data_IF_540967529081
#
_entry.id   IF_540967529081
#
_cell.length_a   1.000
_cell.length_b   1.000
_cell.length_c   1.000
_cell.angle_alpha   90.00
_cell.angle_beta   90.00
_cell.angle_gamma   90.00
#
_symmetry.space_group_name_H-M   'P 1'
#
loop_
_entity.id
_entity.type
_entity.pdbx_description
1 polymer ?
#
# COMPACT_ATOMS: atom_id res chain seq x y z
N UNK A 1 -5.62 -17.88 9.85
CA UNK A 1 -6.56 -16.52 8.76
C UNK A 1 -5.15 -15.82 8.42
N UNK A 2 -5.48 -14.76 7.98
CA UNK A 2 -5.28 -13.54 7.18
C UNK A 2 -5.01 -12.62 8.41
N UNK A 3 -3.90 -11.94 9.06
CA UNK A 3 -4.23 -11.03 10.40
C UNK A 3 -4.26 -9.64 9.48
N UNK A 4 -4.17 -9.59 8.09
CA UNK A 4 -4.42 -8.08 7.83
C UNK A 4 -5.67 -8.09 6.52
N UNK A 5 -6.63 -7.28 6.39
CA UNK A 5 -7.50 -6.99 5.42
C UNK A 5 -7.63 -5.36 4.65
N UNK A 6 -7.08 -5.29 3.74
CA UNK A 6 -7.30 -3.82 2.71
C UNK A 6 -8.78 -3.95 2.57
N UNK A 7 -9.14 -2.60 3.17
CA UNK A 7 -10.37 -2.48 2.72
C UNK A 7 -10.67 -0.77 1.78
N UNK A 8 -11.68 -1.00 0.27
CA UNK A 8 -11.42 -0.08 -0.75
C UNK A 8 -12.62 1.06 -0.03
N UNK A 9 -12.44 2.24 -0.04
CA UNK A 9 -12.46 3.25 0.62
C UNK A 9 -13.31 3.69 -0.93
N UNK A 10 -13.92 5.15 -0.81
CA UNK A 10 -14.38 6.58 -1.68
C UNK A 10 -15.78 6.26 -1.91
N UNK A 11 -16.35 5.82 -0.76
CA UNK A 11 -17.74 6.26 -1.39
C UNK A 11 -18.43 7.33 -1.28
N UNK A 12 -19.56 7.68 -1.96
CA UNK A 12 -19.98 9.43 -2.23
C UNK A 12 -19.70 10.20 -0.88
N UNK A 13 -20.39 9.47 0.77
CA UNK A 13 -19.75 10.28 1.78
C UNK A 13 -18.65 9.88 2.37
N UNK A 14 -18.41 10.11 3.72
CA UNK A 14 -17.51 9.86 4.67
C UNK A 14 -18.16 8.97 5.61
N UNK A 15 -19.84 9.21 5.51
CA UNK A 15 -20.40 8.30 6.53
C UNK A 15 -20.66 6.98 5.82
N UNK A 16 -20.80 6.98 4.49
CA UNK A 16 -20.54 5.55 4.25
C UNK A 16 -19.28 4.96 4.37
N UNK A 17 -18.17 5.52 4.06
CA UNK A 17 -16.79 4.93 4.19
C UNK A 17 -16.61 4.05 5.66
N UNK A 18 -17.27 5.23 6.64
CA UNK A 18 -17.37 4.86 7.72
C UNK A 18 -17.77 3.68 8.28
N UNK A 19 -19.29 3.63 7.78
CA UNK A 19 -20.24 2.20 8.04
C UNK A 19 -19.59 1.20 7.11
N UNK A 20 -19.03 1.41 6.06
CA UNK A 20 -18.35 0.04 5.24
C UNK A 20 -16.68 -0.26 6.58
N UNK A 21 -16.03 0.56 6.89
CA UNK A 21 -15.24 0.35 8.10
C UNK A 21 -15.59 -0.25 9.45
N UNK A 22 -16.91 0.05 10.31
CA UNK A 22 -17.52 -0.64 10.85
C UNK A 22 -18.25 -1.60 10.82
N UNK A 23 -18.52 -1.82 9.79
CA UNK A 23 -19.28 -3.71 9.40
C UNK A 23 -18.20 -4.50 8.74
N UNK A 24 -16.97 -3.94 8.42
CA UNK A 24 -15.62 -4.72 8.45
C UNK A 24 -14.99 -4.97 9.67
N UNK A 25 -15.45 -4.37 10.65
CA UNK A 25 -14.44 -4.39 12.08
C UNK A 25 -14.90 -5.10 12.73
N UNK A 26 -16.69 -5.44 12.37
CA UNK A 26 -17.86 -5.93 13.29
C UNK A 26 -17.69 -7.37 12.64
N UNK A 27 -16.92 -7.86 11.62
CA UNK A 27 -16.85 -9.17 10.96
C UNK A 27 -15.57 -9.52 11.05
N UNK A 28 -14.11 -9.30 11.16
CA UNK A 28 -12.62 -9.72 11.35
C UNK A 28 -12.57 -9.39 12.56
N UNK A 29 -12.93 -8.86 13.67
CA UNK A 29 -12.43 -8.49 15.04
C UNK A 29 -11.47 -7.29 15.31
N UNK A 30 -10.95 -7.31 16.54
CA UNK A 30 -10.70 -5.97 16.54
C UNK A 30 -9.16 -6.44 16.67
N UNK A 31 -8.68 -7.50 16.50
CA UNK A 31 -7.36 -8.12 16.29
C UNK A 31 -6.68 -7.52 14.53
N UNK A 32 -7.74 -8.20 13.85
CA UNK A 32 -7.23 -7.57 12.42
C UNK A 32 -6.73 -6.09 12.00
N UNK A 33 -5.99 -6.07 11.40
CA UNK A 33 -5.15 -4.71 10.83
C UNK A 33 -6.02 -4.52 9.44
N UNK A 34 -6.27 -3.10 9.65
CA UNK A 34 -7.38 -2.10 8.45
C UNK A 34 -6.53 -1.44 7.94
N UNK A 35 -5.64 -1.61 7.14
CA UNK A 35 -4.85 -0.69 5.80
C UNK A 35 -6.62 -0.24 4.88
N UNK A 36 -6.44 0.77 4.11
CA UNK A 36 -7.58 1.59 3.50
C UNK A 36 -7.19 1.97 2.30
N UNK A 37 -8.11 2.11 1.04
CA UNK A 37 -7.37 2.81 -0.55
C UNK A 37 -8.29 3.46 -0.76
N UNK A 38 -8.03 4.48 -0.74
CA UNK A 38 -8.72 5.32 -1.92
C UNK A 38 -8.80 5.27 -3.29
N UNK A 39 -7.34 4.47 -3.63
CA UNK A 39 -7.45 4.39 -5.53
C UNK A 39 -7.64 5.79 -5.91
N UNK A 40 -6.67 6.76 -5.53
CA UNK A 40 -6.89 8.31 -6.33
C UNK A 40 -7.88 8.91 -6.35
N UNK A 41 -9.35 8.35 -6.07
CA UNK A 41 -10.51 8.79 -5.80
C UNK A 41 -10.80 10.25 -5.72
N UNK A 42 -10.18 10.43 -4.31
CA UNK A 42 -10.30 12.22 -3.53
C UNK A 42 -9.69 13.27 -3.91
N UNK A 43 -10.48 14.62 -3.98
CA UNK A 43 -9.36 15.16 -4.22
C UNK A 43 -8.79 15.55 -2.82
N UNK A 44 -7.52 17.08 -2.68
CA UNK A 44 -6.73 17.16 -1.54
C UNK A 44 -7.51 17.16 -0.16
N UNK A 45 -8.73 18.37 -0.26
CA UNK A 45 -9.30 18.76 0.93
C UNK A 45 -10.82 17.78 1.16
N UNK A 46 -10.92 16.74 0.57
CA UNK A 46 -12.05 15.59 1.07
C UNK A 46 -10.76 14.45 1.47
N UNK A 47 -9.58 14.26 0.89
CA UNK A 47 -8.75 13.69 1.80
C UNK A 47 -8.37 13.46 2.90
N UNK A 48 -7.97 14.96 3.39
CA UNK A 48 -8.13 15.61 4.31
C UNK A 48 -8.56 15.38 5.30
N UNK A 49 -10.21 15.65 5.02
CA UNK A 49 -11.34 15.75 6.09
C UNK A 49 -11.45 14.07 6.64
N UNK A 50 -11.46 12.95 5.66
CA UNK A 50 -11.63 11.67 5.67
C UNK A 50 -10.68 11.18 6.30
N UNK A 51 -9.35 11.83 6.09
CA UNK A 51 -7.54 10.77 6.72
C UNK A 51 -8.28 11.22 8.38
N UNK A 52 -8.72 13.02 8.95
CA UNK A 52 -8.71 13.21 10.27
C UNK A 52 -10.10 12.87 10.67
N UNK A 53 -11.32 11.97 10.02
CA UNK A 53 -11.86 11.02 10.67
C UNK A 53 -11.15 9.46 10.77
N UNK A 54 -10.92 9.10 9.78
CA UNK A 54 -9.70 8.03 9.91
C UNK A 54 -9.14 7.76 10.60
N UNK A 55 -8.07 8.60 11.21
CA UNK A 55 -7.38 8.91 12.73
C UNK A 55 -8.15 8.46 13.75
N UNK A 56 -9.49 8.72 13.99
CA UNK A 56 -10.30 8.76 15.12
C UNK A 56 -11.10 7.05 15.01
N UNK A 57 -11.07 6.27 14.11
CA UNK A 57 -11.27 4.63 13.75
C UNK A 57 -10.19 3.61 13.44
N UNK A 58 -8.87 3.91 14.18
CA UNK A 58 -8.12 2.44 14.26
C UNK A 58 -7.73 2.30 12.84
N UNK A 59 -7.24 2.72 11.59
CA UNK A 59 -7.16 2.21 10.35
C UNK A 59 -5.45 2.00 10.24
N UNK A 60 -4.78 1.65 9.60
CA UNK A 60 -3.24 1.61 9.45
C UNK A 60 -2.40 2.05 8.49
N UNK A 61 -3.06 2.42 7.30
CA UNK A 61 -2.46 3.60 6.39
C UNK A 61 -3.78 3.88 5.75
N UNK A 62 -3.40 5.00 5.15
CA UNK A 62 -4.21 5.28 4.19
C UNK A 62 -3.63 5.61 2.70
N UNK A 63 -4.19 4.51 1.71
CA UNK A 63 -3.63 4.40 0.57
C UNK A 63 -3.80 5.09 -0.57
N UNK A 64 -2.85 5.74 -1.73
CA UNK A 64 -3.47 6.37 -2.51
C UNK A 64 -5.04 7.93 -2.56
N UNK A 65 -4.79 8.68 -1.32
CA UNK A 65 -5.87 9.30 -1.57
C UNK A 65 -5.67 9.96 -2.12
N UNK A 66 -5.33 10.67 -3.39
CA UNK A 66 -5.68 11.30 -4.25
C UNK A 66 -4.52 10.65 -5.00
N UNK A 67 -4.29 11.65 -6.97
CA UNK A 67 -3.71 11.73 -7.67
C UNK A 67 -2.16 11.40 -7.43
N UNK A 68 -1.80 10.40 -7.70
CA UNK A 68 -0.63 9.73 -7.33
C UNK A 68 0.66 10.67 -7.65
N UNK A 69 0.58 11.72 -9.21
CA UNK A 69 1.52 12.62 -9.00
C UNK A 69 0.85 13.42 -8.77
N UNK A 70 0.47 14.01 -7.78
CA UNK A 70 0.17 15.13 -7.04
C UNK A 70 1.04 15.32 -5.73
N UNK A 71 2.40 15.20 -6.07
CA UNK A 71 2.98 15.41 -4.74
C UNK A 71 2.60 16.47 -4.06
N UNK A 72 2.64 17.34 -3.87
CA UNK A 72 2.16 18.44 -2.97
C UNK A 72 0.74 18.71 -2.35
N UNK A 73 0.12 17.82 -3.33
CA UNK A 73 -1.33 17.59 -2.40
C UNK A 73 -1.40 16.36 -1.59
N UNK A 74 -0.40 15.01 -1.96
CA UNK A 74 -0.39 13.86 -0.99
C UNK A 74 0.20 14.50 0.34
N UNK A 75 1.40 15.31 0.00
CA UNK A 75 2.56 15.81 1.73
C UNK A 75 1.20 16.56 2.03
N UNK A 76 0.64 17.51 1.46
CA UNK A 76 -0.23 18.31 2.41
C UNK A 76 -1.77 17.55 3.33
N UNK A 77 -1.96 16.26 2.61
CA UNK A 77 -2.41 14.91 3.20
C UNK A 77 -2.13 14.87 4.47
N UNK A 78 -0.93 14.39 4.25
CA UNK A 78 0.43 13.55 4.59
C UNK A 78 0.37 14.39 6.05
N UNK A 79 1.07 15.82 5.92
CA UNK A 79 0.98 16.64 7.27
C UNK A 79 -0.01 16.79 7.73
N UNK A 80 -1.59 16.69 7.27
CA UNK A 80 -2.67 16.63 8.20
C UNK A 80 -3.62 15.82 8.88
N UNK A 81 -2.89 14.56 8.80
CA UNK A 81 -3.32 13.09 9.34
C UNK A 81 -2.72 12.88 10.13
N UNK A 82 -2.70 12.04 10.96
CA UNK A 82 -2.24 11.58 12.00
C UNK A 82 -1.63 9.56 11.58
N UNK A 83 -2.94 9.52 11.26
CA UNK A 83 -2.80 7.88 9.86
C UNK A 83 -1.77 7.90 8.84
N UNK A 84 -0.57 7.15 8.95
CA UNK A 84 0.23 6.94 7.55
C UNK A 84 -0.50 6.90 6.41
N UNK A 85 0.26 7.89 5.53
CA UNK A 85 0.06 7.97 4.28
C UNK A 85 0.77 7.12 3.27
N UNK A 86 0.31 6.17 2.70
CA UNK A 86 0.94 5.01 1.70
C UNK A 86 0.57 5.21 0.11
N UNK A 87 1.88 5.05 -0.57
CA UNK A 87 1.98 5.30 -2.22
C UNK A 87 2.90 4.95 -2.96
N UNK A 88 2.64 4.03 -3.94
CA UNK A 88 3.51 4.17 -5.11
C UNK A 88 3.28 2.80 -6.11
N UNK A 89 2.28 2.29 -5.83
CA UNK A 89 1.83 1.32 -7.18
C UNK A 89 1.64 2.28 -8.68
N UNK A 90 1.20 3.34 -8.69
CA UNK A 90 1.55 3.83 -9.65
C UNK A 90 2.29 5.10 -10.16
N UNK A 91 3.82 4.42 -9.86
CA UNK A 91 4.65 5.06 -9.82
C UNK A 91 5.27 4.97 -10.82
N UNK A 92 5.52 5.49 -11.73
CA UNK A 92 6.44 5.10 -13.05
C UNK A 92 8.48 5.37 -13.18
N UNK A 93 8.87 4.63 -13.24
CA UNK A 93 10.15 4.18 -13.23
C UNK A 93 10.62 5.28 -11.34
N UNK A 94 11.81 4.84 -11.08
CA UNK A 94 12.19 5.57 -10.22
C UNK A 94 12.66 6.96 -9.22
N UNK A 95 12.39 7.53 -10.42
CA UNK A 95 12.05 9.04 -10.28
C UNK A 95 11.05 9.65 -9.82
N UNK A 96 9.84 8.61 -9.83
CA UNK A 96 8.42 9.06 -9.16
C UNK A 96 8.70 8.59 -7.72
N UNK A 97 9.02 7.87 -7.09
CA UNK A 97 9.75 7.09 -5.79
C UNK A 97 10.40 8.39 -4.99
N UNK A 98 11.40 8.98 -6.02
CA UNK A 98 12.20 9.96 -5.39
C UNK A 98 11.64 11.26 -5.21
N UNK A 99 10.73 11.68 -6.29
CA UNK A 99 10.09 12.94 -6.05
C UNK A 99 9.12 12.51 -5.06
N UNK A 100 8.13 11.44 -4.75
CA UNK A 100 7.48 11.57 -3.43
C UNK A 100 7.88 11.55 -2.29
N UNK A 101 9.02 10.73 -2.11
CA UNK A 101 9.61 11.15 -0.84
C UNK A 101 10.56 12.47 -0.50
N UNK A 102 11.13 13.19 -1.40
CA UNK A 102 11.88 14.37 -1.71
C UNK A 102 10.36 15.45 -1.07
N UNK A 103 9.40 14.89 -1.83
CA UNK A 103 8.05 16.80 -1.20
C UNK A 103 7.31 16.10 0.09
N UNK A 104 7.90 14.53 1.12
CA UNK A 104 7.41 14.18 2.15
C UNK A 104 5.59 13.48 1.77
N UNK A 105 5.53 12.94 0.75
CA UNK A 105 4.18 12.82 0.05
C UNK A 105 3.71 11.15 0.27
N UNK A 106 4.18 10.66 1.55
CA UNK A 106 3.88 9.41 2.18
C UNK A 106 5.29 9.02 3.37
N UNK A 107 4.64 8.12 3.81
CA UNK A 107 5.78 7.98 5.25
C UNK A 107 5.49 6.14 4.70
N UNK A 108 4.47 5.49 3.73
CA UNK A 108 4.93 4.12 3.37
C UNK A 108 4.99 3.97 1.80
N UNK A 109 6.01 3.18 1.05
CA UNK A 109 6.20 3.46 -0.54
C UNK A 109 5.83 1.60 -0.87
N UNK A 110 4.37 1.82 -1.73
CA UNK A 110 4.40 0.40 -2.53
C UNK A 110 4.63 0.98 -3.89
N UNK A 111 5.63 0.13 -4.77
CA UNK A 111 6.14 0.32 -5.84
C UNK A 111 5.47 -0.83 -6.55
N UNK A 112 5.10 -0.91 -7.80
CA UNK A 112 4.89 -1.99 -8.47
C UNK A 112 5.48 -2.51 -9.55
N UNK A 113 6.01 -3.65 -9.45
CA UNK A 113 7.44 -3.84 -10.31
C UNK A 113 7.60 -3.84 -11.69
N UNK A 114 6.29 -3.58 -12.06
CA UNK A 114 6.39 -3.52 -13.56
C UNK A 114 6.25 -2.16 -14.36
N UNK A 115 5.93 -1.19 -13.27
CA UNK A 115 5.79 0.46 -13.60
C UNK A 115 7.09 0.94 -13.47
N UNK A 116 7.54 0.71 -11.96
CA UNK A 116 8.66 0.89 -11.38
C UNK A 116 10.07 0.84 -12.38
N UNK A 117 9.59 -0.59 -13.30
CA UNK A 117 11.14 -0.72 -13.81
C UNK A 117 11.58 -1.64 -14.38
N UNK A 118 10.98 -2.76 -14.00
CA UNK A 118 11.12 -4.85 -13.26
C UNK A 118 12.58 -4.50 -11.81
N UNK A 119 12.95 -5.54 -12.24
CA UNK A 119 13.59 -5.84 -10.86
C UNK A 119 14.89 -4.70 -10.91
N UNK A 120 15.56 -4.40 -11.38
CA UNK A 120 16.59 -3.39 -11.92
C UNK A 120 15.93 -1.71 -10.99
N UNK A 121 14.51 -1.34 -11.42
CA UNK A 121 13.84 -0.13 -10.85
C UNK A 121 13.47 -0.59 -9.63
N UNK A 122 13.27 -1.51 -9.13
CA UNK A 122 12.53 -1.47 -7.84
C UNK A 122 14.30 -1.83 -7.36
N UNK A 123 15.30 -2.23 -7.43
CA UNK A 123 16.37 -2.26 -6.59
C UNK A 123 17.24 -0.71 -6.06
N UNK A 124 17.08 0.02 -7.18
CA UNK A 124 16.82 1.19 -6.91
C UNK A 124 15.82 2.12 -5.86
N UNK A 125 14.71 1.76 -6.18
CA UNK A 125 13.47 2.00 -5.24
C UNK A 125 14.05 1.79 -3.96
N UNK A 126 14.07 0.53 -3.75
CA UNK A 126 14.11 -0.22 -2.33
C UNK A 126 15.44 0.74 -1.20
N UNK A 127 16.64 0.87 -2.63
CA UNK A 127 17.96 1.55 -1.73
C UNK A 127 17.50 3.18 -1.49
N UNK A 128 16.95 4.05 -2.19
CA UNK A 128 16.43 5.31 -1.84
C UNK A 128 15.54 4.93 -0.65
N UNK A 129 14.83 4.18 -0.48
CA UNK A 129 13.42 3.89 0.68
C UNK A 129 14.91 3.47 1.59
N UNK A 130 15.80 2.73 2.01
CA UNK A 130 16.31 2.29 2.75
C UNK A 130 16.98 3.80 3.60
N UNK A 131 17.83 4.51 2.29
CA UNK A 131 18.74 6.07 2.89
C UNK A 131 17.71 6.64 3.75
N UNK A 132 16.19 6.54 3.54
CA UNK A 132 15.34 7.70 4.40
C UNK A 132 14.89 6.65 5.69
N UNK A 133 14.83 4.87 5.64
CA UNK A 133 13.80 4.42 6.58
C UNK A 133 12.19 4.39 6.55
N UNK A 134 12.00 4.33 4.59
CA UNK A 134 10.90 4.27 4.68
C UNK A 134 10.15 2.68 4.34
N UNK A 135 9.78 2.11 5.13
CA UNK A 135 8.98 0.70 4.73
C UNK A 135 8.30 0.57 3.20
N UNK A 136 8.44 -0.46 2.69
CA UNK A 136 8.27 -1.02 1.57
C UNK A 136 7.52 -2.19 1.22
N UNK A 137 6.33 -1.77 0.44
CA UNK A 137 4.97 -3.09 0.68
C UNK A 137 4.86 -3.52 -0.90
N UNK A 138 4.75 -4.64 -1.25
CA UNK A 138 4.68 -5.24 -2.65
C UNK A 138 5.67 -5.90 -2.89
N UNK A 139 5.65 -6.49 -4.23
CA UNK A 139 6.62 -8.05 -5.17
C UNK A 139 7.51 -8.27 -4.25
N UNK A 140 8.65 -7.70 -4.49
CA UNK A 140 10.31 -7.82 -4.20
C UNK A 140 10.27 -7.87 -3.08
N UNK A 141 9.34 -8.00 -1.75
CA UNK A 141 10.07 -8.15 -1.15
C UNK A 141 10.91 -8.51 0.13
N UNK A 142 11.14 -10.39 -0.18
CA UNK A 142 12.39 -11.24 0.30
C UNK A 142 13.49 -10.74 -0.22
N UNK A 143 13.86 -9.56 -1.40
CA UNK A 143 15.13 -8.93 -1.62
C UNK A 143 15.06 -6.92 -0.71
N UNK A 144 14.50 -6.66 0.16
CA UNK A 144 14.29 -5.53 0.15
C UNK A 144 14.61 -5.50 1.38
N UNK A 145 14.84 -4.44 2.06
CA UNK A 145 16.19 -4.40 3.46
C UNK A 145 14.73 -3.84 4.71
N UNK A 146 13.86 -2.97 3.92
CA UNK A 146 12.83 -2.11 4.46
C UNK A 146 11.38 -3.10 4.24
N UNK A 147 11.47 -4.23 4.03
CA UNK A 147 10.38 -5.42 3.91
C UNK A 147 9.13 -4.90 4.72
N UNK A 148 7.81 -4.69 4.37
CA UNK A 148 6.76 -4.23 5.57
C UNK A 148 6.04 -5.85 4.86
N UNK A 149 4.94 -5.09 4.39
CA UNK A 149 3.55 -5.65 4.02
C UNK A 149 3.77 -6.36 2.48
N UNK A 150 2.99 -7.65 2.29
CA UNK A 150 3.12 -8.24 0.85
C UNK A 150 1.26 -7.99 0.57
N UNK A 151 0.67 -7.68 -0.31
CA UNK A 151 -0.80 -7.32 -0.70
C UNK A 151 -0.08 -9.04 -1.42
N UNK A 152 -1.61 -9.71 -0.79
CA UNK A 152 -1.75 -11.15 -1.17
C UNK A 152 -2.74 -11.14 -2.23
N UNK A 153 -3.20 -11.61 -3.46
CA UNK A 153 -4.25 -12.00 -3.70
C UNK A 153 -4.31 -13.15 -5.12
N UNK A 154 -5.01 -13.78 -4.81
CA UNK A 154 -5.21 -15.37 -5.25
C UNK A 154 -6.01 -15.57 -6.55
N UNK A 155 -6.58 -14.40 -7.36
CA UNK A 155 -7.37 -14.04 -8.60
C UNK A 155 -6.87 -14.85 -9.77
N UNK A 156 -4.84 -15.25 -9.61
CA UNK A 156 -3.84 -15.25 -10.78
C UNK A 156 -3.44 -17.15 -10.31
N UNK A 157 -3.62 -17.65 -9.72
CA UNK A 157 -3.44 -18.84 -9.09
C UNK A 157 -4.10 -19.53 -9.88
N UNK A 158 -5.05 -19.82 -10.55
CA UNK A 158 -5.89 -21.00 -11.34
C UNK A 158 -4.65 -20.77 -12.67
N UNK A 159 -4.13 -20.01 -12.85
CA UNK A 159 -3.11 -19.65 -14.40
C UNK A 159 -1.46 -20.09 -14.12
N UNK A 160 -1.26 -20.59 -12.89
CA UNK A 160 -0.07 -20.86 -12.65
C UNK A 160 0.03 -22.67 -12.42
N UNK A 161 0.91 -23.12 -12.71
CA UNK A 161 1.76 -24.61 -12.14
C UNK A 161 1.71 -24.54 -10.58
N UNK A 162 2.54 -23.53 -10.05
CA UNK A 162 3.09 -23.62 -9.09
C UNK A 162 2.39 -21.83 -8.18
N UNK A 163 1.18 -22.46 -7.82
CA UNK A 163 0.49 -21.24 -7.11
C UNK A 163 1.29 -20.44 -5.95
N UNK A 164 1.56 -19.37 -5.21
CA UNK A 164 2.05 -19.03 -4.90
C UNK A 164 0.59 -19.20 -3.35
N UNK A 165 1.04 -19.67 -2.49
CA UNK A 165 0.07 -20.08 -1.32
C UNK A 165 0.55 -19.31 -0.05
N UNK A 166 -0.30 -18.92 1.21
CA UNK A 166 -0.07 -18.43 2.17
C UNK A 166 -0.23 -19.35 3.62
N UNK A 167 1.33 -19.40 4.27
CA UNK A 167 0.95 -20.91 5.04
C UNK A 167 1.37 -19.40 6.36
N UNK A 168 0.62 -19.57 7.51
CA UNK A 168 0.96 -19.00 8.51
C UNK A 168 1.28 -17.80 8.88
N UNK A 169 0.39 -16.93 7.69
CA UNK A 169 0.07 -15.22 7.55
C UNK A 169 1.86 -14.90 6.64
N UNK A 170 2.09 -16.23 6.23
CA UNK A 170 3.68 -15.70 5.27
C UNK A 170 3.55 -16.34 4.01
N UNK A 171 4.19 -15.80 2.74
CA UNK A 171 4.06 -16.48 1.52
C UNK A 171 5.98 -16.81 1.47
N UNK A 172 6.14 -18.30 1.13
CA UNK A 172 7.62 -18.41 0.81
C UNK A 172 7.80 -18.48 -0.18
N UNK A 173 8.88 -17.80 -0.55
CA UNK A 173 9.62 -17.90 -2.33
C UNK A 173 10.15 -19.29 -2.59
N UNK A 174 10.11 -19.43 -3.94
CA UNK A 174 10.57 -20.94 -4.09
C UNK A 174 12.38 -20.72 -4.51
N UNK A 175 12.93 -21.51 -4.50
CA UNK A 175 14.27 -21.66 -5.03
C UNK A 175 14.46 -22.05 -6.05
N UNK A 176 13.03 -22.69 -6.89
CA UNK A 176 13.36 -22.64 -8.30
C UNK A 176 13.91 -22.10 -9.46
N UNK A 177 13.98 -22.22 -9.96
CA UNK A 177 14.65 -21.13 -11.54
C UNK A 177 13.55 -19.67 -11.98
N UNK A 178 13.69 -18.71 -12.16
CA UNK A 178 13.05 -17.91 -12.76
C UNK A 178 11.59 -17.22 -11.23
N UNK A 179 10.62 -17.16 -11.43
CA UNK A 179 10.26 -16.44 -10.74
C UNK A 179 9.19 -17.86 -9.67
N UNK A 180 9.77 -18.88 -9.71
CA UNK A 180 8.75 -20.01 -9.25
C UNK A 180 7.67 -20.36 -9.30
N UNK A 181 7.32 -19.58 -10.39
CA UNK A 181 5.58 -19.99 -10.04
C UNK A 181 4.92 -20.62 -11.83
N UNK A 182 6.19 -20.68 -12.32
CA UNK A 182 5.78 -20.96 -13.80
C UNK A 182 5.30 -22.52 -13.60
#
# INVERSE_FOLDING_TARGET
GYGVVKVRLGRKTLDEDLAVLGAIRDAVGADVILPVDFNQCLFVYDAIERGRALDQVNVYWIEEPTRYNDWQGNARIAAAVETPVQNGENFYGPEGAAQAIEAKALDYLMPDVERIGGVTGWMRVARIAEEVKIPVSSHLLAATPMAHWLEFTDWSAPLLENPVTVTDGHVHVSDAPGAGNA
#
